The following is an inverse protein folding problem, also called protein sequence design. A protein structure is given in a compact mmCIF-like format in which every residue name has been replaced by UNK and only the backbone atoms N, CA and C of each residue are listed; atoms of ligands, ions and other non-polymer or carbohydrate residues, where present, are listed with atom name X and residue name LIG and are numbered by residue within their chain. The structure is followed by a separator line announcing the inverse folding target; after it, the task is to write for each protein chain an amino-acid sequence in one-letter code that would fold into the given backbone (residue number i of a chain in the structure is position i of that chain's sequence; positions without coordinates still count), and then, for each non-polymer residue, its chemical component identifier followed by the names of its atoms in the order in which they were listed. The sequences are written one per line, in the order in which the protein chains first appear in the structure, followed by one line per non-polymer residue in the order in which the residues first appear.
data_IF_027205491960
#
_entry.id   IF_027205491960
#
_cell.length_a   1.000
_cell.length_b   1.000
_cell.length_c   1.000
_cell.angle_alpha   90.00
_cell.angle_beta   90.00
_cell.angle_gamma   90.00
#
_symmetry.space_group_name_H-M   'P 1'
#
loop_
_entity.id
_entity.type
_entity.pdbx_description
1 polymer ?
#
# COMPACT_ATOMS: atom_id res chain seq x y z
N UNK A 1 -4.92 -1.02 -3.16
CA UNK A 1 -5.29 -1.45 -4.00
C UNK A 1 -6.21 -3.00 -4.21
N UNK A 2 -6.28 -3.54 -4.91
CA UNK A 2 -6.24 -4.70 -6.01
C UNK A 2 -5.05 -5.19 -6.69
N UNK A 3 -4.80 -5.92 -7.31
CA UNK A 3 -3.99 -6.47 -8.31
C UNK A 3 -4.02 -6.01 -9.62
N UNK A 4 -5.05 -5.23 -9.76
CA UNK A 4 -5.15 -4.33 -10.78
C UNK A 4 -4.43 -2.95 -10.68
N UNK A 5 -4.42 -2.93 -9.82
CA UNK A 5 -4.45 -1.25 -9.47
C UNK A 5 -2.70 -1.28 -9.41
N UNK A 6 -1.93 -0.06 -9.61
CA UNK A 6 -0.29 0.26 -9.16
C UNK A 6 0.15 -0.26 -7.73
N UNK A 7 0.91 0.27 -7.07
CA UNK A 7 1.12 0.04 -6.12
C UNK A 7 0.83 1.58 -5.42
N UNK A 8 0.49 1.64 -4.17
CA UNK A 8 0.49 3.10 -3.47
C UNK A 8 2.04 3.94 -3.87
N UNK A 9 3.03 3.50 -3.84
CA UNK A 9 4.15 4.36 -4.76
C UNK A 9 4.12 4.59 -5.94
N UNK A 10 3.68 3.46 -6.75
CA UNK A 10 3.59 3.57 -7.88
C UNK A 10 2.85 4.68 -8.93
N UNK A 11 1.11 4.47 -7.86
CA UNK A 11 0.07 5.98 -8.23
C UNK A 11 0.93 6.78 -8.13
N UNK A 12 0.78 7.04 -6.38
CA UNK A 12 1.49 8.49 -5.99
C UNK A 12 2.42 9.38 -6.93
N UNK A 13 3.25 8.77 -7.71
CA UNK A 13 4.34 9.03 -8.41
C UNK A 13 3.28 9.20 -9.41
N UNK A 14 2.59 8.55 -10.45
CA UNK A 14 1.78 9.26 -11.57
C UNK A 14 0.28 9.86 -11.58
N UNK A 15 -0.12 9.66 -10.16
CA UNK A 15 -1.46 10.20 -9.67
C UNK A 15 -1.25 11.91 -10.40
N UNK A 16 -2.57 12.76 -10.95
CA UNK A 16 -2.73 14.11 -10.29
C UNK A 16 -2.31 14.99 -9.75
N UNK A 17 -1.80 15.66 -9.82
CA UNK A 17 -1.20 16.78 -8.39
C UNK A 17 -2.69 16.92 -7.37
N UNK A 18 -3.60 17.41 -8.07
CA UNK A 18 -4.63 17.50 -7.06
C UNK A 18 -5.12 16.26 -6.41
N UNK A 19 -5.13 15.24 -7.49
CA UNK A 19 -5.29 13.63 -6.11
C UNK A 19 -4.61 13.71 -4.98
N UNK A 20 -3.33 13.82 -5.41
CA UNK A 20 -1.99 13.26 -4.37
C UNK A 20 -1.94 14.40 -3.54
N UNK A 21 -2.32 15.93 -3.68
CA UNK A 21 -2.27 16.53 -2.71
C UNK A 21 -3.36 16.35 -1.80
N UNK A 22 -4.70 15.85 -2.57
CA UNK A 22 -6.08 15.62 -1.41
C UNK A 22 -5.79 14.33 -0.73
N UNK A 23 -4.97 13.46 -1.05
CA UNK A 23 -4.62 12.05 -0.20
C UNK A 23 -3.68 12.37 1.02
N UNK A 24 -2.82 13.36 0.40
CA UNK A 24 -1.76 14.02 1.67
C UNK A 24 -2.56 14.49 2.50
N UNK A 25 -3.31 15.32 2.39
CA UNK A 25 -4.01 16.23 3.56
C UNK A 25 -5.40 15.47 4.08
N UNK A 26 -5.93 14.87 3.41
CA UNK A 26 -6.54 13.48 4.21
C UNK A 26 -5.98 12.48 4.74
N UNK A 27 -5.41 12.46 4.74
CA UNK A 27 -4.55 11.07 5.90
C UNK A 27 -3.36 11.87 6.47
N UNK A 28 -3.72 13.02 7.02
CA UNK A 28 -2.47 13.97 7.48
C UNK A 28 -0.80 13.71 7.54
N UNK A 29 -0.49 13.42 6.40
CA UNK A 29 0.94 13.31 5.83
C UNK A 29 1.08 14.95 5.40
N UNK A 30 2.14 15.03 6.99
CA UNK A 30 2.94 16.89 7.06
C UNK A 30 4.44 16.51 6.46
N UNK A 31 4.84 15.55 6.41
CA UNK A 31 6.53 15.60 6.17
C UNK A 31 7.15 14.20 6.71
N UNK A 32 8.02 13.03 5.80
CA UNK A 32 8.37 12.36 6.72
C UNK A 32 7.65 11.16 6.96
N UNK A 33 6.64 10.99 6.80
CA UNK A 33 5.58 9.73 6.66
C UNK A 33 5.68 9.11 5.58
N UNK A 34 5.67 7.68 5.78
CA UNK A 34 5.38 6.71 4.42
C UNK A 34 3.96 6.75 3.96
N UNK A 35 3.67 7.36 2.77
CA UNK A 35 2.07 7.17 2.16
C UNK A 35 1.57 5.67 2.21
N UNK A 36 2.23 4.48 2.00
CA UNK A 36 2.09 3.40 1.79
C UNK A 36 1.42 3.29 3.38
N UNK A 37 2.04 3.17 4.39
CA UNK A 37 1.68 3.18 5.62
C UNK A 37 0.44 3.57 6.33
N UNK A 38 0.50 4.72 6.14
CA UNK A 38 -0.45 6.01 6.61
C UNK A 38 -2.03 5.67 5.56
N UNK A 39 -1.86 4.68 4.34
CA UNK A 39 -3.13 4.42 3.66
C UNK A 39 -3.59 3.38 4.25
N UNK A 40 -2.60 2.28 4.45
CA UNK A 40 -2.94 0.89 5.27
C UNK A 40 -3.46 1.15 6.59
N UNK A 41 -2.80 2.17 7.37
CA UNK A 41 -3.29 2.49 8.87
C UNK A 41 -5.13 3.36 8.43
N UNK A 42 -5.06 3.85 7.66
CA UNK A 42 -6.46 4.57 7.94
C UNK A 42 -7.49 3.31 6.94
N UNK A 43 -6.82 2.40 6.20
CA UNK A 43 -8.00 1.07 6.12
C UNK A 43 -7.85 0.44 7.05
N UNK A 44 -6.92 0.40 7.91
CA UNK A 44 -7.30 -0.78 8.91
C UNK A 44 -7.80 0.18 10.48
N UNK A 45 -8.18 1.61 10.29
CA UNK A 45 -8.97 2.21 11.21
C UNK A 45 -10.25 2.66 10.73
N UNK A 46 -10.60 2.37 10.12
CA UNK A 46 -11.78 2.53 8.90
C UNK A 46 -13.01 1.83 9.89
N UNK A 47 -14.03 1.43 9.73
CA UNK A 47 -15.53 1.03 10.33
C UNK A 47 -15.54 -0.47 9.11
N UNK A 48 -15.09 -1.03 8.56
CA UNK A 48 -15.05 -2.26 7.54
C UNK A 48 -14.71 -3.22 7.81
N UNK A 49 -15.51 -4.21 7.91
CA UNK A 49 -15.58 -5.44 9.09
C UNK A 49 -14.22 -6.08 8.58
N UNK A 50 -13.88 -6.03 7.37
CA UNK A 50 -12.81 -6.64 7.02
C UNK A 50 -11.69 -6.21 5.87
N UNK A 51 -10.39 -5.75 6.51
CA UNK A 51 -9.08 -5.02 5.44
C UNK A 51 -8.45 -5.43 4.61
N UNK A 52 -7.96 -5.09 4.12
CA UNK A 52 -7.04 -5.84 3.21
C UNK A 52 -6.07 -5.06 2.22
N UNK A 53 -4.74 -5.26 2.22
CA UNK A 53 -3.72 -4.59 1.75
C UNK A 53 -2.97 -5.32 1.01
N UNK A 54 -2.15 -5.22 -0.38
CA UNK A 54 -0.87 -5.37 -1.09
C UNK A 54 -0.10 -6.14 -0.50
N UNK A 55 0.62 -7.00 -0.40
CA UNK A 55 2.37 -7.51 0.04
C UNK A 55 3.41 -6.53 -0.40
N UNK A 56 3.13 -6.09 -1.67
CA UNK A 56 3.56 -4.74 -2.31
C UNK A 56 3.52 -3.50 -1.35
N UNK A 57 2.17 -3.04 -1.32
CA UNK A 57 2.21 -2.15 -0.10
C UNK A 57 2.74 -1.88 1.03
N UNK A 58 2.96 -3.19 1.22
CA UNK A 58 3.35 -3.73 3.06
C UNK A 58 4.59 -3.86 2.92
N UNK A 59 5.45 -3.49 1.69
CA UNK A 59 6.71 -3.50 1.52
C UNK A 59 7.14 -2.09 0.68
N UNK A 60 6.55 -1.47 0.09
CA UNK A 60 6.28 0.08 -0.06
C UNK A 60 7.08 0.23 -1.33
N UNK A 61 6.04 -0.75 -2.08
CA UNK A 61 7.73 -0.85 -3.64
C UNK A 61 7.04 -0.02 -4.29
N UNK A 62 7.88 0.38 -5.55
CA UNK A 62 7.33 1.71 -6.65
C UNK A 62 6.15 0.70 -7.40
N UNK A 63 5.91 1.23 -8.65
CA UNK A 63 4.99 0.71 -9.96
C UNK A 63 5.82 -0.66 -10.72
N UNK A 64 7.21 -0.59 -10.11
CA UNK A 64 7.62 -1.86 -11.07
C UNK A 64 7.17 -3.35 -10.32
N UNK A 65 6.71 -3.33 -9.17
CA UNK A 65 6.19 -4.06 -8.29
C UNK A 65 4.45 -4.70 -9.11
N UNK A 66 4.12 -3.71 -9.72
CA UNK A 66 2.56 -3.70 -10.49
C UNK A 66 1.86 -5.40 -10.71
N UNK A 67 1.27 -5.75 -9.71
CA UNK A 67 0.63 -7.27 -10.51
C UNK A 67 0.09 -7.88 -11.65
N UNK A 68 -0.98 -6.55 -12.11
CA UNK A 68 -1.44 -6.77 -13.16
C UNK A 68 -1.53 -5.00 -13.76
N UNK A 69 -1.52 -5.23 -15.58
CA UNK A 69 -2.13 -3.73 -15.98
C UNK A 69 -3.40 -4.30 -17.13
N UNK A 70 -4.77 -3.91 -16.57
CA UNK A 70 -5.82 -4.86 -17.21
C UNK A 70 -5.52 -3.85 -18.96
N UNK A 71 -5.80 -4.72 -19.50
CA UNK A 71 -5.95 -4.49 -21.63
C UNK A 71 -5.15 -4.54 -21.96
N UNK A 72 -3.60 -4.98 -20.92
CA UNK A 72 -2.43 -5.59 -22.12
C UNK A 72 -2.21 -6.87 -21.90
N UNK A 73 -1.35 -6.94 -23.04
CA UNK A 73 -0.69 -8.49 -23.39
C UNK A 73 0.48 -8.85 -22.67
N UNK A 74 1.03 -9.73 -22.29
CA UNK A 74 2.19 -9.57 -22.01
C UNK A 74 3.09 -8.78 -20.50
N UNK A 75 3.83 -9.45 -19.81
CA UNK A 75 4.52 -8.49 -18.58
C UNK A 75 3.31 -8.57 -17.33
N UNK A 76 2.85 -9.29 -17.12
CA UNK A 76 1.26 -8.99 -15.97
C UNK A 76 1.94 -10.87 -15.01
N UNK A 77 1.37 -10.56 -13.87
CA UNK A 77 1.60 -11.92 -13.21
C UNK A 77 2.60 -12.26 -12.96
N UNK A 78 3.92 -11.58 -13.56
CA UNK A 78 5.36 -11.98 -13.47
C UNK A 78 6.09 -11.06 -11.92
N UNK A 79 5.42 -10.53 -10.76
CA UNK A 79 5.76 -10.15 -9.94
C UNK A 79 5.88 -11.16 -8.94
N UNK A 80 7.15 -11.13 -8.08
CA UNK A 80 7.51 -12.21 -6.53
C UNK A 80 7.82 -10.90 -6.09
N UNK A 81 7.94 -11.69 -4.70
CA UNK A 81 8.75 -11.37 -3.54
C UNK A 81 10.03 -12.00 -3.44
N UNK A 82 11.03 -10.85 -3.27
CA UNK A 82 12.18 -11.35 -3.09
C UNK A 82 12.84 -12.11 -1.40
N UNK A 83 13.54 -12.94 -1.74
CA UNK A 83 14.10 -13.67 -0.48
C UNK A 83 14.42 -12.50 0.42
N UNK A 84 14.09 -12.70 1.73
CA UNK A 84 14.31 -12.01 3.04
C UNK A 84 13.85 -9.86 2.83
N UNK A 85 12.84 -10.34 1.83
CA UNK A 85 12.19 -8.95 1.53
C UNK A 85 11.17 -8.71 3.28
N UNK A 86 10.74 -10.05 3.59
CA UNK A 86 9.49 -10.18 4.99
C UNK A 86 10.28 -10.05 5.84
N UNK A 87 10.42 -8.98 6.43
CA UNK A 87 11.53 -8.53 7.82
C UNK A 87 10.27 -8.39 8.98
N UNK A 88 10.89 -8.90 10.00
CA UNK A 88 10.29 -8.88 11.56
C UNK A 88 10.14 -7.12 11.83
N UNK A 89 10.56 -6.02 11.65
CA UNK A 89 10.07 -4.87 11.66
C UNK A 89 8.79 -5.19 11.16
N UNK A 90 8.52 -5.26 9.93
CA UNK A 90 7.34 -5.17 9.13
C UNK A 90 5.80 -5.66 9.97
N UNK A 91 6.25 -7.07 10.20
CA UNK A 91 5.49 -7.84 10.98
C UNK A 91 4.97 -7.40 12.16
N UNK A 92 6.14 -6.75 12.92
CA UNK A 92 5.52 -5.88 13.82
C UNK A 92 4.98 -5.18 14.15
N UNK A 93 5.59 -3.79 13.07
CA UNK A 93 4.32 -1.95 12.37
C UNK A 93 2.97 -3.12 12.27
N UNK A 94 3.12 -4.33 11.41
CA UNK A 94 1.16 -4.80 10.99
C UNK A 94 0.67 -5.28 12.17
N UNK A 95 1.49 -6.13 13.28
CA UNK A 95 0.56 -6.79 14.20
C UNK A 95 0.32 -5.16 15.37
N UNK A 96 1.53 -4.12 15.72
CA UNK A 96 0.53 -2.86 16.01
C UNK A 96 -0.42 -2.50 15.26
N UNK A 97 -0.73 -2.10 14.20
CA UNK A 97 -1.82 -1.41 14.02
C UNK A 97 -2.92 -2.60 13.74
N UNK A 98 -2.25 -3.74 13.53
CA UNK A 98 -3.90 -4.80 13.98
C UNK A 98 -4.34 -4.51 15.12
N UNK A 99 -3.73 -4.32 16.27
CA UNK A 99 -4.16 -4.43 17.54
C UNK A 99 -4.58 -3.44 17.99
N UNK A 100 -3.90 -2.15 17.46
CA UNK A 100 -4.48 -0.66 17.80
C UNK A 100 -6.17 -0.05 17.20
N UNK A 101 -6.36 -1.19 16.09
CA UNK A 101 -7.91 -0.46 15.82
C UNK A 101 -8.24 -1.92 15.80
N UNK A 102 -7.86 -3.03 16.72
CA UNK A 102 -9.36 -3.90 17.15
C UNK A 102 -9.40 -4.84 16.37
N UNK A 103 -8.80 -5.11 14.91
CA UNK A 103 -8.72 -6.39 14.28
C UNK A 103 -7.66 -7.60 14.31
N UNK A 104 -7.57 -8.33 16.03
CA UNK A 104 -6.77 -9.21 15.90
C UNK A 104 -7.69 -10.36 16.23
#
# INVERSE_FOLDING_TARGET
GTHDNDTINGWFKNAPGADAAKARDYLRITGGESLPRAMITAVWASVADVAITTIQDILELDGSARMNVPGTQGGNWLWRTKNGSLKSETAEWLLHITQLYGRK
#
